data_IF_197128399695
#
_entry.id   IF_197128399695
#
_cell.length_a   1.000
_cell.length_b   1.000
_cell.length_c   1.000
_cell.angle_alpha   90.00
_cell.angle_beta   90.00
_cell.angle_gamma   90.00
#
_symmetry.space_group_name_H-M   'P 1'
#
loop_
_entity.id
_entity.type
_entity.pdbx_description
1 polymer ?
#
# COMPACT_ATOMS: atom_id res chain seq x y z
N UNK A 1 -23.37 -1.51 -18.77
CA UNK A 1 -22.21 -0.90 -17.91
C UNK A 1 -22.13 -1.58 -16.79
N UNK A 2 -20.79 -1.86 -16.96
CA UNK A 2 -20.51 -2.67 -15.16
C UNK A 2 -20.22 -1.89 -14.42
N UNK A 3 -20.98 -1.42 -13.11
CA UNK A 3 -20.95 -0.61 -11.92
C UNK A 3 -19.55 -1.38 -11.09
N UNK A 4 -19.12 0.08 -11.17
CA UNK A 4 -17.91 -0.32 -10.20
C UNK A 4 -18.56 -1.03 -8.55
N UNK A 5 -19.81 -0.21 -8.14
CA UNK A 5 -19.78 -0.55 -6.46
C UNK A 5 -21.20 -1.26 -6.95
N UNK A 6 -21.82 -2.05 -5.84
CA UNK A 6 -23.20 -2.94 -5.46
C UNK A 6 -23.55 -1.85 -4.41
N UNK A 7 -25.49 -1.91 -4.63
CA UNK A 7 -25.77 -1.38 -3.89
C UNK A 7 -26.51 -1.98 -2.56
N UNK A 8 -25.87 -1.78 -1.35
CA UNK A 8 -25.60 -2.21 -0.11
C UNK A 8 -23.98 -2.58 0.22
N UNK A 9 -22.94 -2.46 -0.79
CA UNK A 9 -21.55 -2.69 -0.85
C UNK A 9 -21.16 -1.30 0.13
N UNK A 10 -20.59 -2.13 0.88
CA UNK A 10 -19.60 -1.17 2.34
C UNK A 10 -18.96 -0.79 1.71
N UNK A 11 -18.18 0.33 1.58
CA UNK A 11 -17.12 0.96 0.97
C UNK A 11 -16.34 1.91 2.10
N UNK A 12 -15.38 2.95 1.62
CA UNK A 12 -14.68 3.59 2.38
C UNK A 12 -14.43 4.89 1.97
N UNK A 13 -14.95 6.06 2.49
CA UNK A 13 -14.87 7.15 1.82
C UNK A 13 -14.21 8.07 2.81
N UNK A 14 -13.01 8.63 1.81
CA UNK A 14 -12.43 9.89 2.59
C UNK A 14 -12.98 11.08 3.32
N UNK A 15 -12.51 10.89 4.37
CA UNK A 15 -13.29 12.47 5.79
C UNK A 15 -13.25 13.34 5.15
N UNK A 16 -12.78 13.76 4.56
CA UNK A 16 -12.12 15.00 3.80
C UNK A 16 -13.38 15.69 3.09
N UNK A 17 -13.95 14.54 2.38
CA UNK A 17 -15.40 14.38 1.94
C UNK A 17 -16.62 14.97 2.83
N UNK A 18 -17.03 14.12 4.12
CA UNK A 18 -17.50 14.47 4.64
C UNK A 18 -17.86 15.94 5.75
N UNK A 19 -19.29 15.85 6.52
CA UNK A 19 -19.20 17.33 7.19
C UNK A 19 -18.26 16.55 7.90
N UNK A 20 -17.80 18.30 8.51
CA UNK A 20 -16.90 18.31 9.84
C UNK A 20 -15.70 17.83 9.72
N UNK A 21 -15.09 17.63 8.68
CA UNK A 21 -13.64 16.71 8.10
C UNK A 21 -13.01 16.80 9.79
N UNK A 22 -12.73 17.78 10.13
CA UNK A 22 -11.39 17.54 11.36
C UNK A 22 -12.17 16.82 12.90
N UNK A 23 -13.57 16.78 12.52
CA UNK A 23 -13.82 15.91 14.33
C UNK A 23 -13.59 14.35 13.74
N UNK A 24 -13.26 14.15 12.62
CA UNK A 24 -13.27 12.66 11.94
C UNK A 24 -11.72 12.19 12.51
N UNK A 25 -12.06 10.76 13.02
CA UNK A 25 -10.84 9.80 14.38
C UNK A 25 -10.06 9.33 13.10
N UNK A 26 -10.14 9.61 11.49
CA UNK A 26 -9.84 8.57 10.59
C UNK A 26 -9.89 8.90 9.13
N UNK A 27 -8.85 9.04 8.75
CA UNK A 27 -8.49 9.69 7.20
C UNK A 27 -10.05 8.87 6.20
N UNK A 28 -10.63 7.69 6.64
CA UNK A 28 -11.60 7.36 5.90
C UNK A 28 -12.37 6.64 6.73
N UNK A 29 -13.91 7.14 6.39
CA UNK A 29 -15.23 6.31 7.09
C UNK A 29 -15.62 4.91 6.34
N UNK A 30 -16.19 4.42 6.78
CA UNK A 30 -16.83 3.05 6.75
C UNK A 30 -18.23 3.68 6.17
N UNK A 31 -19.29 3.51 4.92
CA UNK A 31 -20.43 3.76 4.36
C UNK A 31 -20.90 3.06 3.65
N UNK A 32 -21.97 2.47 3.70
CA UNK A 32 -22.84 1.70 2.39
C UNK A 32 -23.64 2.86 1.16
N UNK A 33 -23.46 1.56 -0.07
CA UNK A 33 -23.08 2.39 -1.14
C UNK A 33 -24.82 1.98 -1.14
N UNK A 34 -25.83 3.59 -1.86
CA UNK A 34 -27.29 3.71 -2.00
C UNK A 34 -27.72 3.35 -3.29
N UNK A 35 -26.48 4.04 -4.05
CA UNK A 35 -26.87 4.02 -5.55
C UNK A 35 -25.48 4.28 -5.71
N UNK A 36 -25.57 3.80 -7.05
CA UNK A 36 -24.13 3.68 -7.91
C UNK A 36 -24.99 4.34 -8.85
N UNK A 37 -24.41 5.73 -9.78
CA UNK A 37 -24.45 6.63 -11.17
C UNK A 37 -23.50 6.60 -12.03
N UNK A 38 -23.05 6.88 -12.35
CA UNK A 38 -22.07 7.05 -13.72
C UNK A 38 -21.07 7.24 -13.58
N UNK A 39 -20.14 7.91 -12.25
CA UNK A 39 -19.23 8.88 -12.10
C UNK A 39 -19.51 9.14 -10.73
N UNK A 40 -20.51 8.68 -9.85
CA UNK A 40 -20.60 8.58 -8.69
C UNK A 40 -21.52 7.70 -7.68
N UNK A 41 -20.85 7.98 -6.17
CA UNK A 41 -22.13 6.65 -5.39
C UNK A 41 -22.75 7.94 -4.34
N UNK A 42 -23.87 7.33 -4.41
CA UNK A 42 -24.52 7.84 -2.54
C UNK A 42 -24.51 7.00 -1.86
N UNK A 43 -24.37 7.21 -0.77
CA UNK A 43 -23.48 7.11 0.63
C UNK A 43 -24.54 7.43 1.73
N UNK A 44 -24.86 6.63 2.33
CA UNK A 44 -25.91 6.25 3.84
C UNK A 44 -25.45 7.19 5.00
N UNK A 45 -24.39 8.31 4.33
CA UNK A 45 -23.55 9.35 5.37
C UNK A 45 -24.39 10.54 4.82
N UNK A 46 -24.62 11.20 6.42
CA UNK A 46 -25.83 12.58 5.57
C UNK A 46 -24.19 13.80 5.71
N UNK A 47 -25.25 15.24 4.57
CA UNK A 47 -24.59 16.32 5.02
C UNK A 47 -24.65 17.10 5.84
N UNK A 48 -24.73 18.36 6.69
CA UNK A 48 -25.00 19.20 7.40
C UNK A 48 -26.61 19.65 7.38
N UNK A 49 -26.93 19.45 6.12
CA UNK A 49 -28.52 19.61 5.75
C UNK A 49 -29.78 18.11 5.72
N UNK A 50 -28.61 17.03 6.13
CA UNK A 50 -29.87 15.79 6.17
C UNK A 50 -29.98 15.03 5.42
N UNK A 51 -29.11 15.80 3.96
CA UNK A 51 -29.39 15.05 2.49
C UNK A 51 -28.45 14.19 2.26
N UNK A 52 -28.78 12.77 1.91
CA UNK A 52 -27.13 11.51 1.05
C UNK A 52 -26.42 12.19 0.51
N UNK A 53 -25.20 12.07 1.14
CA UNK A 53 -24.06 12.52 0.26
C UNK A 53 -23.82 11.63 -0.76
N UNK A 54 -23.29 12.49 -1.77
CA UNK A 54 -23.05 11.74 -3.11
C UNK A 54 -21.39 12.26 -3.36
N UNK A 55 -20.89 11.16 -3.86
CA UNK A 55 -19.19 11.29 -3.76
C UNK A 55 -18.48 10.66 -5.10
N UNK A 56 -17.67 11.19 -5.93
CA UNK A 56 -17.05 10.41 -7.58
C UNK A 56 -16.83 9.06 -6.83
N UNK A 57 -16.98 8.26 -7.90
CA UNK A 57 -17.03 6.84 -7.55
C UNK A 57 -15.22 6.26 -7.46
N UNK A 58 -14.08 7.32 -8.22
CA UNK A 58 -12.84 7.27 -8.21
C UNK A 58 -12.38 7.44 -6.33
N UNK A 59 -13.19 8.26 -5.71
CA UNK A 59 -12.55 8.48 -4.48
C UNK A 59 -13.15 7.38 -3.40
N UNK A 60 -13.87 6.73 -4.14
CA UNK A 60 -15.01 5.40 -2.95
C UNK A 60 -13.75 4.05 -2.67
N UNK A 61 -13.08 3.63 -2.25
CA UNK A 61 -12.65 2.41 -1.78
C UNK A 61 -13.64 1.46 -1.52
N UNK A 62 -13.10 0.52 -2.09
CA UNK A 62 -13.64 -1.39 -2.06
C UNK A 62 -13.53 -1.41 -0.42
N UNK A 63 -14.18 -2.78 0.03
CA UNK A 63 -14.59 -3.62 1.75
C UNK A 63 -13.19 -3.47 2.09
N UNK A 64 -12.02 -3.99 1.14
CA UNK A 64 -10.95 -4.77 0.98
C UNK A 64 -9.81 -3.87 1.58
N UNK A 65 -9.74 -2.51 2.13
CA UNK A 65 -8.75 -1.78 2.51
C UNK A 65 -8.02 -1.41 3.37
N UNK A 66 -7.60 -3.13 4.11
CA UNK A 66 -6.58 -3.30 4.64
C UNK A 66 -4.94 -3.40 4.20
N UNK A 67 -4.45 -2.58 5.37
CA UNK A 67 -2.81 -2.29 4.94
C UNK A 67 -2.12 -3.83 5.74
N UNK A 68 -1.50 -4.63 5.15
CA UNK A 68 -0.49 -5.26 5.56
C UNK A 68 0.52 -4.63 5.53
N UNK A 69 1.83 -3.97 6.77
CA UNK A 69 3.15 -4.20 6.78
C UNK A 69 3.91 -5.40 7.24
N UNK A 70 4.86 -5.69 6.21
CA UNK A 70 4.96 -6.57 6.19
C UNK A 70 6.96 -6.63 6.16
N UNK A 71 7.63 -6.95 7.39
CA UNK A 71 9.01 -6.66 7.83
C UNK A 71 9.86 -8.08 7.68
N UNK A 72 10.71 -8.32 7.22
CA UNK A 72 11.56 -9.47 6.21
C UNK A 72 12.81 -9.29 6.76
N UNK A 73 12.66 -9.11 8.29
CA UNK A 73 14.19 -9.43 9.00
C UNK A 73 15.34 -10.68 9.06
N UNK A 74 16.40 -10.04 9.37
CA UNK A 74 17.42 -10.53 9.85
C UNK A 74 17.80 -10.49 11.77
N UNK A 75 18.97 -11.91 11.78
CA UNK A 75 19.94 -11.05 13.17
C UNK A 75 20.35 -10.13 13.31
N UNK A 76 21.14 -9.30 12.47
CA UNK A 76 21.92 -8.35 12.54
C UNK A 76 21.65 -6.42 12.69
N UNK A 77 20.15 -6.46 11.67
CA UNK A 77 19.51 -5.27 11.95
C UNK A 77 18.54 -4.81 12.81
N UNK A 78 17.98 -5.97 12.78
CA UNK A 78 16.13 -5.51 13.38
C UNK A 78 16.27 -5.29 14.12
N UNK A 79 16.79 -5.35 15.21
CA UNK A 79 16.07 -4.67 16.45
C UNK A 79 16.52 -2.95 16.13
N UNK A 80 17.04 -2.71 15.12
CA UNK A 80 18.02 -1.54 15.10
C UNK A 80 17.29 -0.25 13.98
N UNK A 81 17.16 -1.05 13.00
CA UNK A 81 16.84 -0.41 11.75
C UNK A 81 15.50 -0.82 11.08
N UNK A 82 15.49 -2.40 10.91
CA UNK A 82 14.10 -2.61 9.91
C UNK A 82 12.88 -2.53 11.01
N UNK A 83 12.94 -2.84 12.55
CA UNK A 83 12.07 -2.95 13.52
C UNK A 83 11.35 -1.40 13.95
N UNK A 84 12.17 -0.85 14.07
CA UNK A 84 11.69 1.30 14.25
C UNK A 84 11.00 1.24 12.97
N UNK A 85 11.50 1.27 11.79
CA UNK A 85 10.92 1.41 10.56
C UNK A 85 9.74 0.59 10.45
N UNK A 86 9.42 -0.45 10.56
CA UNK A 86 8.01 -1.53 10.73
C UNK A 86 7.26 -0.50 11.72
N UNK A 87 7.75 -0.26 13.10
CA UNK A 87 6.85 0.24 13.92
C UNK A 87 6.05 1.49 13.45
N UNK A 88 7.55 2.43 13.14
CA UNK A 88 7.23 3.79 12.62
C UNK A 88 5.43 4.03 11.42
N UNK A 89 6.05 2.87 10.61
CA UNK A 89 5.12 2.40 9.61
C UNK A 89 3.55 2.21 10.34
N UNK A 90 3.28 1.14 11.09
CA UNK A 90 2.10 0.83 11.52
C UNK A 90 1.57 1.77 12.51
N UNK A 91 2.25 2.23 13.28
CA UNK A 91 1.74 3.56 14.24
C UNK A 91 1.28 4.69 13.59
N UNK A 92 1.94 4.69 12.46
CA UNK A 92 1.65 6.22 11.47
C UNK A 92 0.23 5.96 10.65
N UNK A 93 0.40 4.78 10.37
CA UNK A 93 -1.33 3.91 9.53
C UNK A 93 -2.19 3.70 10.47
N UNK A 94 -2.24 3.73 11.67
CA UNK A 94 -3.04 3.56 12.86
C UNK A 94 -4.03 4.65 13.13
N UNK A 95 -2.81 5.89 13.03
CA UNK A 95 -3.45 7.20 12.76
C UNK A 95 -4.63 7.57 11.73
N UNK A 96 -4.54 6.96 10.65
CA UNK A 96 -5.14 7.14 9.73
C UNK A 96 -6.27 6.29 9.46
N UNK A 97 -6.43 5.02 9.76
CA UNK A 97 -7.31 4.06 9.54
C UNK A 97 -7.74 3.54 10.82
N UNK A 98 -8.89 2.66 11.04
CA UNK A 98 -9.20 1.92 12.02
C UNK A 98 -8.04 0.88 12.48
N UNK A 99 -8.20 0.32 14.15
CA UNK A 99 -7.40 -0.65 14.35
C UNK A 99 -7.63 -1.82 13.58
N UNK A 100 -8.56 -2.39 13.01
CA UNK A 100 -8.69 -3.71 12.10
C UNK A 100 -7.62 -3.90 11.13
N UNK A 101 -7.96 -2.52 10.35
CA UNK A 101 -6.95 -1.92 8.99
C UNK A 101 -5.99 -2.18 9.04
N UNK A 102 -4.96 -2.59 9.98
CA UNK A 102 -3.34 -2.02 10.01
C UNK A 102 -3.04 -3.58 10.55
N UNK A 103 -2.20 -4.14 9.88
CA UNK A 103 -2.29 -5.73 10.44
C UNK A 103 0.09 -5.73 10.47
N UNK A 104 0.62 -5.42 11.46
CA UNK A 104 2.00 -6.20 11.26
C UNK A 104 2.38 -7.18 11.34
N UNK A 105 2.76 -8.07 10.37
CA UNK A 105 3.48 -9.46 10.41
C UNK A 105 4.64 -9.32 10.42
N UNK A 106 5.49 -9.98 10.87
CA UNK A 106 7.32 -10.08 10.79
C UNK A 106 7.25 -11.76 10.61
N UNK A 107 8.18 -11.95 9.38
CA UNK A 107 9.18 -13.12 8.94
C UNK A 107 10.48 -12.57 8.93
N UNK A 108 10.92 -14.17 8.55
CA UNK A 108 12.37 -13.95 8.34
C UNK A 108 12.62 -14.96 7.11
N UNK A 109 11.86 -16.23 6.63
CA UNK A 109 12.09 -16.65 5.87
C UNK A 109 10.69 -16.69 4.51
N UNK A 110 11.19 -17.52 3.68
CA UNK A 110 10.65 -17.71 2.27
C UNK A 110 9.02 -18.33 2.65
N UNK A 111 8.83 -19.49 3.36
CA UNK A 111 7.67 -20.02 4.13
C UNK A 111 7.03 -19.24 4.84
N UNK A 112 7.06 -18.62 5.86
CA UNK A 112 6.40 -17.49 6.45
C UNK A 112 6.27 -16.41 5.72
N UNK A 113 6.53 -15.86 4.71
CA UNK A 113 5.82 -14.97 3.96
C UNK A 113 4.96 -15.39 2.74
N UNK A 114 5.09 -16.67 2.63
CA UNK A 114 4.24 -17.40 1.82
C UNK A 114 2.56 -17.71 2.84
N UNK A 115 2.94 -17.79 3.84
CA UNK A 115 2.12 -18.23 4.85
C UNK A 115 1.74 -16.31 5.52
N UNK A 116 1.98 -15.87 5.76
CA UNK A 116 1.53 -14.45 5.90
C UNK A 116 0.53 -13.60 4.72
N UNK A 117 1.15 -14.03 3.50
CA UNK A 117 0.76 -13.33 1.92
C UNK A 117 -0.39 -13.95 2.20
N UNK A 118 -0.91 -15.19 2.17
CA UNK A 118 -2.08 -16.51 2.15
C UNK A 118 -3.31 -15.79 3.23
N UNK A 119 -3.07 -15.39 4.64
CA UNK A 119 -3.45 -14.45 5.30
C UNK A 119 -3.70 -13.46 4.97
N UNK A 120 -3.37 -12.51 4.47
CA UNK A 120 -3.14 -11.11 4.44
C UNK A 120 -3.89 -10.76 3.10
N UNK A 121 -3.17 -11.26 1.86
CA UNK A 121 -3.97 -11.16 0.77
C UNK A 121 -5.62 -10.90 0.50
N UNK A 122 -6.23 -11.37 1.17
CA UNK A 122 -7.87 -11.52 1.11
C UNK A 122 -8.60 -10.32 1.48
N UNK A 123 -7.78 -9.82 2.29
CA UNK A 123 -8.31 -8.57 3.15
C UNK A 123 -7.39 -7.18 3.09
N UNK A 124 -6.47 -7.44 2.16
CA UNK A 124 -5.72 -6.21 2.35
C UNK A 124 -5.78 -5.38 0.59
N UNK A 125 -5.21 -4.08 0.76
CA UNK A 125 -5.25 -3.51 -1.06
C UNK A 125 -4.34 -3.20 -1.11
N UNK A 126 -3.32 -2.77 -0.28
CA UNK A 126 -1.72 -2.13 -0.21
C UNK A 126 -1.07 -3.24 1.24
N UNK A 127 0.04 -3.04 0.65
CA UNK A 127 1.13 -4.07 1.31
C UNK A 127 2.30 -3.05 1.69
N UNK A 128 3.14 -2.79 2.60
CA UNK A 128 4.27 -2.24 3.16
C UNK A 128 5.36 -3.44 3.03
N UNK A 129 5.75 -3.33 2.12
CA UNK A 129 7.44 -4.63 2.35
C UNK A 129 8.79 -3.75 3.08
N UNK A 130 8.99 -4.15 4.10
CA UNK A 130 10.52 -3.57 5.05
C UNK A 130 11.15 -4.86 5.18
N UNK A 131 12.23 -4.68 4.75
CA UNK A 131 13.58 -5.78 4.72
C UNK A 131 14.75 -5.00 4.08
N UNK A 132 15.38 -5.69 3.99
CA UNK A 132 16.92 -5.90 3.23
C UNK A 132 16.63 -6.20 1.49
N UNK A 133 17.23 -5.93 0.70
CA UNK A 133 17.63 -6.29 -0.96
C UNK A 133 18.53 -5.64 -1.27
N UNK A 134 18.90 -6.33 -2.77
CA UNK A 134 19.63 -5.73 -3.63
C UNK A 134 19.02 -5.19 -5.23
N UNK A 135 19.63 -4.69 -5.69
CA UNK A 135 19.10 -4.21 -7.56
C UNK A 135 18.23 -5.29 -7.80
N UNK A 136 18.40 -6.28 -7.68
CA UNK A 136 17.37 -7.84 -8.25
C UNK A 136 17.14 -8.72 -7.62
N UNK A 137 17.31 -8.38 -6.02
CA UNK A 137 16.93 -9.58 -5.21
C UNK A 137 16.44 -9.18 -3.60
N UNK A 138 15.65 -10.28 -3.06
CA UNK A 138 15.34 -9.55 -1.35
C UNK A 138 15.90 -11.27 -0.81
N UNK A 139 16.24 -11.07 0.64
CA UNK A 139 16.69 -12.31 1.07
C UNK A 139 15.72 -12.37 2.26
N UNK A 140 16.30 -13.96 1.75
CA UNK A 140 15.44 -14.51 3.17
C UNK A 140 16.27 -15.58 3.83
N UNK A 141 16.10 -16.01 5.08
CA UNK A 141 17.17 -16.93 5.84
C UNK A 141 17.09 -18.13 5.87
N UNK A 142 16.49 -18.86 5.33
CA UNK A 142 15.95 -20.52 4.92
C UNK A 142 16.46 -21.08 3.23
N UNK A 143 16.82 -19.90 2.85
CA UNK A 143 17.82 -19.89 1.16
C UNK A 143 18.82 -19.90 1.03
N UNK A 144 19.50 -19.79 0.34
CA UNK A 144 20.97 -20.24 -0.14
C UNK A 144 21.29 -18.91 -0.80
N UNK A 145 20.43 -19.09 -1.52
CA UNK A 145 20.50 -17.35 -2.72
C UNK A 145 19.37 -16.62 -2.42
N UNK A 146 19.25 -14.84 -2.58
CA UNK A 146 18.36 -14.21 -2.62
C UNK A 146 17.53 -14.63 -3.97
N UNK A 147 16.24 -13.89 -3.57
CA UNK A 147 14.77 -14.21 -4.71
C UNK A 147 14.69 -13.13 -5.38
N UNK A 148 14.72 -13.31 -6.60
CA UNK A 148 14.37 -12.25 -7.82
C UNK A 148 13.05 -12.20 -7.50
N UNK A 149 12.64 -10.70 -8.19
CA UNK A 149 11.34 -10.24 -8.11
C UNK A 149 10.21 -11.09 -8.99
N UNK A 150 10.72 -11.78 -10.57
CA UNK A 150 9.75 -13.00 -10.60
C UNK A 150 9.61 -13.97 -9.94
N UNK A 151 10.42 -14.50 -9.16
CA UNK A 151 10.43 -15.77 -8.35
C UNK A 151 9.40 -15.36 -7.09
N UNK A 152 9.81 -13.96 -6.33
CA UNK A 152 9.00 -13.29 -5.86
C UNK A 152 7.82 -13.56 -5.17
N UNK A 153 7.65 -12.38 -6.42
CA UNK A 153 5.85 -12.67 -7.51
C UNK A 153 5.68 -14.20 -7.56
N UNK A 154 5.92 -14.85 -8.08
CA UNK A 154 5.45 -16.36 -8.35
C UNK A 154 5.14 -16.94 -7.20
N UNK A 155 5.56 -17.30 -6.21
CA UNK A 155 5.82 -17.68 -4.59
C UNK A 155 4.15 -16.64 -3.84
N UNK A 156 4.44 -15.76 -3.98
CA UNK A 156 3.12 -14.89 -3.54
C UNK A 156 1.69 -15.27 -4.05
N UNK A 157 1.76 -15.70 -5.79
CA UNK A 157 0.97 -16.14 -6.63
C UNK A 157 0.26 -17.51 -5.93
N UNK A 158 1.42 -18.23 -5.68
CA UNK A 158 1.00 -19.70 -5.46
C UNK A 158 0.64 -19.35 -4.10
N UNK A 159 0.48 -18.73 -2.95
CA UNK A 159 0.73 -18.80 -1.89
C UNK A 159 -0.58 -18.43 -1.82
N UNK A 160 -1.76 -17.25 -2.78
CA UNK A 160 -3.11 -16.99 -2.53
C UNK A 160 -3.58 -16.42 -4.00
N UNK A 161 -3.64 -17.60 -4.75
CA UNK A 161 -3.94 -17.17 -6.21
C UNK A 161 -5.37 -16.70 -6.41
N UNK A 162 -6.27 -16.69 -5.65
CA UNK A 162 -7.41 -15.77 -5.92
C UNK A 162 -7.20 -14.19 -5.12
N UNK A 163 -6.65 -13.89 -4.75
CA UNK A 163 -6.29 -12.78 -4.63
C UNK A 163 -6.02 -11.57 -5.59
N UNK A 164 -7.06 -10.39 -5.24
CA UNK A 164 -6.73 -9.20 -6.27
C UNK A 164 -5.19 -8.55 -5.94
N UNK A 165 -4.95 -8.50 -7.05
CA UNK A 165 -3.42 -7.43 -6.84
C UNK A 165 -2.98 -6.53 -6.05
N UNK A 166 -1.83 -6.48 -5.33
CA UNK A 166 -2.11 -5.18 -4.47
C UNK A 166 -1.25 -3.88 -4.67
N UNK A 167 -1.30 -3.00 -4.08
CA UNK A 167 -0.53 -1.83 -4.55
C UNK A 167 0.79 -1.76 -3.08
N UNK A 168 1.80 -1.66 -3.79
CA UNK A 168 2.91 -2.73 -2.70
C UNK A 168 3.65 -1.32 -2.79
N UNK A 169 4.17 -0.61 -1.65
CA UNK A 169 5.26 0.01 -1.47
C UNK A 169 6.29 -0.41 -0.76
N UNK A 170 7.54 -0.90 -1.30
CA UNK A 170 8.44 -1.69 -1.02
C UNK A 170 9.80 -0.64 -0.14
N UNK A 171 9.54 -0.62 0.94
CA UNK A 171 10.89 0.49 1.96
C UNK A 171 12.19 -0.66 1.76
N UNK A 172 11.91 -1.31 1.09
CA UNK A 172 13.59 -2.12 0.84
C UNK A 172 14.24 -1.51 0.08
N UNK A 173 15.84 -1.75 0.27
CA UNK A 173 16.56 -0.70 -0.10
C UNK A 173 17.27 -1.31 -1.87
N UNK A 174 17.71 -0.66 -3.15
CA UNK A 174 17.78 -1.09 -4.29
C UNK A 174 16.16 -1.73 -5.11
N UNK A 175 15.30 -1.97 -4.82
CA UNK A 175 14.48 -2.63 -4.90
C UNK A 175 13.69 -2.00 -6.17
N UNK A 176 13.85 -1.19 -6.25
CA UNK A 176 13.06 0.10 -7.19
C UNK A 176 14.13 0.07 -8.35
N UNK A 177 15.06 -0.81 -8.72
CA UNK A 177 15.71 -1.03 -10.24
C UNK A 177 14.84 -2.16 -10.98
N UNK A 178 15.40 -1.85 -12.39
CA UNK A 178 14.53 -2.71 -13.52
C UNK A 178 14.54 -4.48 -13.26
N UNK A 179 15.82 -4.63 -12.77
CA UNK A 179 16.22 -6.16 -12.41
C UNK A 179 15.10 -6.87 -11.33
N UNK A 180 14.76 -6.20 -10.36
CA UNK A 180 13.86 -6.40 -9.13
C UNK A 180 12.58 -6.18 -9.57
N UNK A 181 12.02 -4.44 -9.68
CA UNK A 181 10.79 -3.92 -10.28
C UNK A 181 9.72 -4.55 -11.15
N UNK A 182 10.74 -4.57 -12.24
CA UNK A 182 10.10 -4.75 -13.76
C UNK A 182 9.25 -6.61 -13.52
N UNK A 183 10.13 -7.54 -13.24
CA UNK A 183 9.17 -8.69 -13.03
C UNK A 183 8.31 -8.83 -11.68
N UNK A 184 8.35 -8.29 -10.91
CA UNK A 184 7.84 -8.06 -9.79
C UNK A 184 6.08 -7.19 -9.79
N UNK A 185 6.61 -5.94 -10.51
CA UNK A 185 5.50 -5.11 -11.21
C UNK A 185 4.19 -5.47 -12.41
N UNK A 186 4.95 -6.73 -12.60
CA UNK A 186 4.18 -7.80 -13.79
C UNK A 186 3.42 -8.24 -13.86
N UNK A 187 3.64 -9.39 -12.23
CA UNK A 187 3.32 -10.04 -11.97
C UNK A 187 1.44 -9.79 -11.34
N UNK A 188 0.86 -11.01 -11.30
CA UNK A 188 -0.48 -10.92 -11.08
C UNK A 188 -0.98 -10.69 -9.50
N UNK A 189 -0.27 -10.33 -8.48
CA UNK A 189 0.19 -10.10 -7.20
C UNK A 189 0.00 -8.00 -6.76
N UNK A 190 0.44 -7.91 -8.07
CA UNK A 190 0.98 -6.04 -7.90
C UNK A 190 -0.09 -5.37 -9.15
N UNK A 191 -0.87 -4.75 -8.50
CA UNK A 191 -1.07 -3.09 -9.34
C UNK A 191 -0.26 -2.34 -9.72
N UNK A 192 0.78 -1.80 -8.15
CA UNK A 192 1.96 -0.76 -9.11
C UNK A 192 2.79 -1.25 -7.78
N UNK A 193 3.88 -1.01 -8.05
CA UNK A 193 4.95 -1.11 -7.18
C UNK A 193 5.88 -0.04 -6.91
N UNK A 194 6.36 0.19 -5.53
CA UNK A 194 6.55 1.49 -5.02
C UNK A 194 7.82 0.93 -4.14
N UNK A 195 9.16 2.01 -4.97
CA UNK A 195 10.19 0.98 -4.17
C UNK A 195 11.32 2.19 -4.71
N UNK A 196 12.48 2.10 -3.44
CA UNK A 196 13.84 3.28 -3.36
C UNK A 196 15.06 2.55 -4.83
N UNK A 197 15.88 3.49 -5.70
CA UNK A 197 16.62 3.23 -6.71
C UNK A 197 17.64 2.87 -6.13
N UNK A 198 18.17 3.82 -4.59
CA UNK A 198 19.00 3.27 -3.96
C UNK A 198 19.15 3.23 -2.60
N UNK A 199 20.11 2.90 -1.73
CA UNK A 199 20.14 2.79 -0.39
C UNK A 199 19.40 3.85 -0.28
N UNK A 200 18.74 3.92 1.19
CA UNK A 200 17.86 4.82 1.97
C UNK A 200 17.85 5.01 3.00
N UNK A 201 18.20 5.98 4.17
CA UNK A 201 18.01 6.02 5.05
C UNK A 201 16.47 6.02 5.57
N UNK A 202 16.52 4.81 6.85
CA UNK A 202 14.99 4.66 7.30
C UNK A 202 14.46 5.56 7.47
N UNK A 203 14.67 6.57 7.75
CA UNK A 203 13.98 7.68 8.30
C UNK A 203 13.71 8.41 6.93
N UNK A 204 14.53 8.20 5.83
CA UNK A 204 13.70 9.01 4.84
C UNK A 204 12.56 7.95 4.36
N UNK A 205 12.79 6.66 4.58
CA UNK A 205 12.37 6.13 3.88
C UNK A 205 10.18 5.88 4.54
N UNK A 206 10.80 5.58 5.87
CA UNK A 206 9.52 6.37 6.80
C UNK A 206 8.59 7.53 6.53
N UNK A 207 9.46 8.46 6.29
CA UNK A 207 8.96 9.68 5.55
C UNK A 207 8.18 9.19 4.61
N UNK A 208 8.67 9.21 3.62
CA UNK A 208 8.43 8.83 2.30
C UNK A 208 6.99 7.85 2.42
N UNK A 209 7.19 6.58 2.96
CA UNK A 209 5.82 5.76 3.01
C UNK A 209 4.74 6.53 4.13
N UNK A 210 4.45 7.06 5.07
CA UNK A 210 4.03 8.09 5.95
C UNK A 210 3.25 8.95 4.69
N UNK A 211 3.98 9.53 4.23
CA UNK A 211 3.74 11.01 3.18
C UNK A 211 3.21 10.41 1.76
N UNK A 212 3.10 9.41 1.24
CA UNK A 212 2.41 8.48 0.71
C UNK A 212 1.05 8.33 0.62
N UNK A 213 0.58 7.57 2.12
CA UNK A 213 -0.17 7.37 2.70
C UNK A 213 -1.15 8.38 3.11
N UNK A 214 -0.73 9.49 3.68
CA UNK A 214 -1.57 10.74 4.08
C UNK A 214 -1.68 11.32 2.92
N UNK A 215 -1.21 11.38 1.44
CA UNK A 215 -1.67 11.71 0.12
C UNK A 215 -2.68 10.91 -0.21
N UNK A 216 -3.03 9.88 -0.45
CA UNK A 216 -3.10 8.82 -0.77
C UNK A 216 -4.80 8.58 0.04
N UNK A 217 -4.88 8.47 1.64
CA UNK A 217 -5.94 8.21 2.23
C UNK A 217 -6.35 9.64 2.75
N UNK A 218 -5.86 10.43 3.10
CA UNK A 218 -6.11 11.72 4.06
C UNK A 218 -6.32 12.64 2.84
N UNK A 219 -5.67 12.40 1.68
CA UNK A 219 -6.14 13.75 0.79
C UNK A 219 -6.82 12.72 -0.15
N UNK A 220 -6.80 12.03 -0.25
CA UNK A 220 -8.05 11.07 -1.27
C UNK A 220 -7.30 10.84 -3.02
N UNK A 221 -6.38 11.36 -3.00
CA UNK A 221 -4.90 11.32 -4.46
C UNK A 221 -5.10 9.96 -4.72
N UNK A 222 -5.14 9.73 -6.17
CA UNK A 222 -4.81 8.32 -6.73
C UNK A 222 -3.05 8.24 -6.70
N UNK A 223 -2.60 6.38 -6.96
CA UNK A 223 -1.52 6.09 -6.37
C UNK A 223 -0.16 7.13 -6.66
N UNK A 224 -0.49 7.48 -8.19
CA UNK A 224 0.47 8.41 -8.86
C UNK A 224 1.12 9.58 -8.47
N UNK A 225 -0.39 10.32 -8.30
CA UNK A 225 -0.45 11.61 -7.45
C UNK A 225 -0.12 11.88 -5.34
N UNK A 226 -0.27 10.35 -5.07
CA UNK A 226 0.01 10.27 -3.67
C UNK A 226 2.05 10.15 -4.44
N UNK A 227 2.40 9.21 -4.58
CA UNK A 227 3.70 8.99 -5.00
C UNK A 227 4.42 10.16 -5.63
N UNK A 228 3.85 11.10 -6.23
CA UNK A 228 4.63 12.64 -6.71
C UNK A 228 4.81 12.86 -5.29
N UNK A 229 3.45 13.41 -4.59
CA UNK A 229 3.97 14.51 -3.38
C UNK A 229 4.64 13.59 -2.44
N UNK A 230 5.06 12.38 -2.72
CA UNK A 230 5.83 11.87 -1.48
C UNK A 230 7.07 11.54 -1.84
N UNK A 231 7.40 11.63 -3.12
CA UNK A 231 8.84 11.86 -3.50
C UNK A 231 9.42 13.27 -3.43
N UNK A 232 8.18 14.43 -3.58
CA UNK A 232 8.73 15.83 -3.08
C UNK A 232 8.79 15.88 -1.76
N UNK A 233 8.42 15.42 -0.79
CA UNK A 233 8.38 15.69 0.78
C UNK A 233 10.12 14.68 1.22
N UNK A 234 10.19 13.69 0.57
CA UNK A 234 11.72 13.49 1.15
C UNK A 234 13.27 14.07 0.79
N UNK A 235 13.00 15.44 -0.25
CA UNK A 235 14.15 15.41 -0.49
C UNK A 235 15.03 15.48 -1.31
N UNK A 236 16.19 16.27 -2.04
CA UNK A 236 16.99 15.55 -2.72
C UNK A 236 17.89 14.36 -2.24
N UNK A 237 18.12 13.48 -3.29
CA UNK A 237 19.13 12.41 -3.01
C UNK A 237 18.85 11.19 -2.47
N UNK A 238 17.09 10.80 -2.03
CA UNK A 238 16.76 10.09 -1.81
C UNK A 238 15.50 10.05 -3.38
N UNK A 239 15.36 8.74 -4.02
CA UNK A 239 14.87 8.39 -5.69
C UNK A 239 14.12 7.17 -4.63
N UNK A 240 12.57 6.97 -5.26
CA UNK A 240 12.10 6.28 -5.43
C UNK A 240 11.21 6.12 -6.48
N UNK A 241 10.85 4.81 -7.20
CA UNK A 241 10.44 4.45 -8.03
C UNK A 241 9.01 3.89 -8.49
N UNK A 242 8.26 4.28 -9.34
CA UNK A 242 6.84 3.71 -9.60
C UNK A 242 6.83 2.84 -10.88
N UNK A 243 6.28 1.69 -10.58
CA UNK A 243 6.47 0.56 -11.56
C UNK A 243 4.90 -0.30 -11.63
N UNK A 244 4.58 -0.22 -13.15
CA UNK A 244 3.74 -0.90 -12.96
C UNK A 244 3.39 -1.42 -14.53
N UNK A 245 2.80 -2.59 -14.39
CA UNK A 245 2.84 -4.09 -14.75
C UNK A 245 4.16 -3.84 -16.11
N UNK A 246 5.31 -4.41 -15.43
CA UNK A 246 6.90 -4.07 -16.15
C UNK A 246 7.26 -2.99 -16.27
N UNK A 247 6.59 -2.01 -16.34
CA UNK A 247 6.97 -0.81 -16.90
C UNK A 247 7.34 0.51 -16.02
N UNK A 248 8.30 1.01 -15.87
CA UNK A 248 8.74 2.30 -14.91
C UNK A 248 7.65 3.29 -15.72
N UNK A 249 6.89 3.81 -14.56
CA UNK A 249 5.77 4.95 -14.61
C UNK A 249 6.98 6.28 -14.60
N UNK A 250 7.81 7.33 -15.62
CA UNK A 250 7.64 8.28 -15.99
C UNK A 250 7.14 9.42 -14.91
N UNK A 251 7.92 10.32 -13.94
CA UNK A 251 7.42 11.43 -13.60
C UNK A 251 7.47 12.30 -14.54
N UNK A 252 6.14 12.60 -15.03
CA UNK A 252 5.92 14.46 -15.77
C UNK A 252 5.90 15.08 -14.58
N UNK A 253 7.15 15.91 -14.80
CA UNK A 253 7.14 17.40 -14.42
C UNK A 253 6.08 18.00 -14.67
#
# INVERSE_FOLDING_TARGET
MTTKFKVNEQVFVPSRLLPNPAAQNFALRRAKVLEQKARSVRINLQDEHGNDIEVASRLVHRKNLGIGVIRIGDFKTELNALDPLAKSMMHYLRLLLEPDAVVLREVRTSTEICAVWAELAPRTSHIVLIGHGNADSLNFLDLDAPVGGDRFGTMLAGAAPKSPPKVVISLTCLTGRAAFASPFSASSVCTDYIAPFQLVHSAAASLFGQSFFANHLLSGLGVAAAFRRAHAAVGTGVTFRHWRTGGFTTLKR
#
